data_IF_936159930357
#
_entry.id   IF_936159930357
#
_cell.length_a   1.000
_cell.length_b   1.000
_cell.length_c   1.000
_cell.angle_alpha   90.00
_cell.angle_beta   90.00
_cell.angle_gamma   90.00
#
_symmetry.space_group_name_H-M   'P 1'
#
loop_
_entity.id
_entity.type
_entity.pdbx_description
1 polymer ?
#
# COMPACT_ATOMS: atom_id res chain seq x y z
N UNK A 1 11.49 4.86 -6.63
CA UNK A 1 10.14 5.00 -5.45
C UNK A 1 11.14 5.09 -4.05
N UNK A 2 12.01 4.64 -3.65
CA UNK A 2 13.08 4.90 -2.33
C UNK A 2 13.04 6.62 -2.50
N UNK A 3 13.85 6.95 -3.67
CA UNK A 3 14.55 7.82 -3.63
C UNK A 3 13.71 9.07 -4.00
N UNK A 4 11.99 9.48 -4.44
CA UNK A 4 11.20 9.71 -5.07
C UNK A 4 10.64 10.67 -4.75
N UNK A 5 10.79 11.69 -3.99
CA UNK A 5 9.77 12.70 -3.04
C UNK A 5 8.37 12.86 -3.69
N UNK A 6 8.08 12.80 -4.67
CA UNK A 6 6.68 12.87 -5.40
C UNK A 6 5.85 11.45 -5.26
N UNK A 7 6.53 10.42 -5.08
CA UNK A 7 5.68 9.83 -5.36
C UNK A 7 5.61 9.57 -3.71
N UNK A 8 6.08 9.58 -2.11
CA UNK A 8 5.86 9.62 -1.35
C UNK A 8 4.78 10.65 -0.79
N UNK A 9 4.48 11.76 -1.57
CA UNK A 9 3.90 12.78 -1.20
C UNK A 9 2.46 12.38 -2.07
N UNK A 10 2.82 11.34 -3.16
CA UNK A 10 0.98 10.88 -3.69
C UNK A 10 0.95 9.76 -3.06
N UNK A 11 1.65 9.04 -2.26
CA UNK A 11 1.05 7.95 -1.75
C UNK A 11 0.66 8.41 -0.35
N UNK A 12 1.35 9.14 -0.06
CA UNK A 12 0.66 9.50 1.46
C UNK A 12 -0.66 10.29 1.09
N UNK A 13 -1.27 11.15 0.37
CA UNK A 13 -2.31 12.33 -0.44
C UNK A 13 -3.33 10.49 -0.75
N UNK A 14 -2.92 9.82 -1.26
CA UNK A 14 -3.89 8.55 -1.76
C UNK A 14 -4.33 7.92 -0.33
N UNK A 15 -3.57 7.60 0.86
CA UNK A 15 -3.84 6.89 1.74
C UNK A 15 -4.64 7.58 2.54
N UNK A 16 -4.57 8.75 2.95
CA UNK A 16 -4.96 9.61 3.24
C UNK A 16 -6.45 10.16 3.16
N UNK A 17 -6.87 10.06 1.32
CA UNK A 17 -7.98 10.82 1.30
C UNK A 17 -9.13 9.68 0.38
N UNK A 18 -8.25 8.36 0.24
CA UNK A 18 -9.17 7.57 -0.53
C UNK A 18 -10.38 7.19 0.04
N UNK A 19 -11.37 7.02 -0.54
CA UNK A 19 -12.89 6.66 0.27
C UNK A 19 -12.19 4.74 0.56
N UNK A 20 -12.75 4.97 2.23
CA UNK A 20 -12.69 3.96 2.82
C UNK A 20 -14.28 2.71 2.85
N UNK A 21 -14.37 1.89 2.49
CA UNK A 21 -15.39 1.03 2.52
C UNK A 21 -16.61 0.90 3.41
N UNK A 22 -16.19 1.38 4.64
CA UNK A 22 -16.74 1.79 5.61
C UNK A 22 -17.27 2.89 6.22
N UNK A 23 -16.91 4.08 5.26
CA UNK A 23 -17.10 5.44 5.52
C UNK A 23 -18.10 5.75 3.81
N UNK A 24 -18.53 5.06 3.19
CA UNK A 24 -19.05 5.32 1.90
C UNK A 24 -20.87 5.36 2.28
N UNK A 25 -20.89 6.60 2.81
CA UNK A 25 -22.32 6.69 3.34
C UNK A 25 -23.01 7.98 2.47
N UNK A 26 -22.21 8.83 1.82
CA UNK A 26 -22.35 9.85 0.37
C UNK A 26 -22.94 8.82 -1.04
N UNK A 27 -24.05 8.65 -0.79
CA UNK A 27 -24.60 8.16 -2.73
C UNK A 27 -24.47 8.83 -3.63
N UNK A 28 -24.06 10.06 -3.66
CA UNK A 28 -23.20 11.17 -4.44
C UNK A 28 -21.99 12.17 -4.50
N UNK A 29 -20.83 10.69 -3.67
CA UNK A 29 -19.30 11.58 -4.44
C UNK A 29 -18.71 11.88 -5.37
N UNK A 30 -19.37 10.97 -6.33
CA UNK A 30 -19.08 11.30 -7.86
C UNK A 30 -20.28 11.26 -8.97
N UNK A 31 -21.40 11.97 -8.08
CA UNK A 31 -22.13 12.48 -9.37
C UNK A 31 -22.23 14.01 -9.83
N UNK A 32 -21.05 14.17 -9.92
CA UNK A 32 -20.38 15.62 -10.96
C UNK A 32 -19.75 15.08 -11.64
N UNK A 33 -19.28 13.97 -11.70
CA UNK A 33 -18.11 13.70 -12.64
C UNK A 33 -18.09 12.23 -13.42
N UNK A 34 -18.07 12.42 -15.00
CA UNK A 34 -18.54 11.37 -15.81
C UNK A 34 -17.77 10.20 -15.69
N UNK A 35 -17.91 9.32 -15.47
CA UNK A 35 -17.12 8.08 -15.27
C UNK A 35 -16.84 8.02 -13.82
N UNK A 36 -16.55 9.03 -12.33
CA UNK A 36 -15.89 9.38 -11.96
C UNK A 36 -15.61 8.41 -10.50
N UNK A 37 -16.64 6.86 -10.92
CA UNK A 37 -16.57 5.79 -10.10
C UNK A 37 -15.25 4.50 -10.23
N UNK A 38 -15.64 4.55 -12.06
CA UNK A 38 -14.85 3.86 -12.79
C UNK A 38 -13.26 4.42 -12.78
N UNK A 39 -13.17 6.09 -12.89
CA UNK A 39 -11.71 6.44 -12.50
C UNK A 39 -11.20 6.09 -11.10
N UNK A 40 -12.43 6.19 -9.84
CA UNK A 40 -11.99 6.09 -8.51
C UNK A 40 -11.19 4.33 -8.21
N UNK A 41 -11.92 3.36 -8.93
CA UNK A 41 -11.40 1.76 -9.07
C UNK A 41 -10.26 2.13 -9.31
N UNK A 42 -10.17 2.73 -10.82
CA UNK A 42 -9.34 1.91 -11.76
C UNK A 42 -7.58 2.67 -11.01
N UNK A 43 -7.92 3.84 -9.91
CA UNK A 43 -6.91 4.45 -9.03
C UNK A 43 -6.12 2.82 -8.23
N UNK A 44 -7.32 2.85 -7.54
CA UNK A 44 -7.74 1.97 -6.09
C UNK A 44 -7.06 0.73 -6.69
N UNK A 45 -7.05 -0.02 -7.91
CA UNK A 45 -6.20 -1.26 -8.19
C UNK A 45 -5.15 -0.98 -9.05
N UNK A 46 -4.86 0.50 -9.07
CA UNK A 46 -2.92 0.52 -9.77
C UNK A 46 -2.47 0.83 -8.17
N UNK A 47 -3.35 1.75 -7.41
CA UNK A 47 -2.26 2.08 -6.09
C UNK A 47 -1.74 0.35 -5.07
N UNK A 48 -3.29 -0.37 -5.33
CA UNK A 48 -2.90 -1.65 -4.85
C UNK A 48 -1.93 -2.49 -5.17
N UNK A 49 -1.81 -2.79 -6.92
CA UNK A 49 -0.50 -3.65 -7.56
C UNK A 49 0.72 -2.80 -6.93
N UNK A 50 0.78 -1.33 -7.08
CA UNK A 50 2.04 -1.16 -6.90
C UNK A 50 2.14 -1.11 -5.26
N UNK A 51 1.43 -1.24 -4.41
CA UNK A 51 1.42 -2.02 -3.17
C UNK A 51 2.15 -3.13 -2.90
N UNK A 52 1.24 -3.96 -3.73
CA UNK A 52 1.80 -5.50 -3.57
C UNK A 52 3.00 -5.85 -4.58
N UNK A 53 3.63 -4.74 -5.63
CA UNK A 53 5.23 -5.19 -6.43
C UNK A 53 6.04 -4.35 -4.89
N UNK A 54 5.48 -3.18 -4.14
CA UNK A 54 6.79 -2.93 -3.33
C UNK A 54 6.88 -4.00 -2.11
N UNK A 55 5.79 -5.02 -1.75
CA UNK A 55 5.54 -5.97 -0.70
C UNK A 55 6.48 -7.08 -1.01
N UNK A 56 6.71 -7.09 -2.30
CA UNK A 56 6.97 -8.71 -3.01
C UNK A 56 8.88 -8.51 -3.16
N UNK A 57 9.24 -8.90 -2.46
CA UNK A 57 11.07 -9.25 -2.65
C UNK A 57 11.86 -9.83 -4.16
N UNK A 58 10.75 -11.14 -4.26
CA UNK A 58 11.14 -11.15 -5.65
C UNK A 58 9.63 -11.78 -6.20
N UNK A 59 10.18 -10.71 -7.48
CA UNK A 59 9.34 -10.16 -8.39
C UNK A 59 9.79 -11.84 -9.89
N UNK A 60 10.68 -12.07 -10.03
CA UNK A 60 10.49 -13.36 -10.47
C UNK A 60 11.75 -14.22 -10.12
N UNK A 61 12.44 -15.04 -10.91
CA UNK A 61 14.12 -15.68 -10.32
C UNK A 61 15.35 -14.31 -10.88
N UNK A 62 14.86 -13.84 -11.76
CA UNK A 62 15.55 -12.81 -12.22
C UNK A 62 15.57 -11.63 -11.49
N UNK A 63 14.59 -11.20 -11.33
CA UNK A 63 14.42 -9.82 -10.76
C UNK A 63 13.78 -9.88 -9.11
N UNK A 64 14.90 -10.09 -8.41
CA UNK A 64 14.66 -9.98 -6.80
C UNK A 64 15.54 -9.33 -6.02
N UNK A 65 15.09 -9.04 -4.78
CA UNK A 65 16.43 -8.48 -3.99
C UNK A 65 16.70 -9.39 -2.67
N UNK A 66 17.55 -9.50 -2.15
CA UNK A 66 17.94 -10.31 -1.03
C UNK A 66 16.84 -10.27 0.32
N UNK A 67 16.43 -10.94 0.86
CA UNK A 67 15.68 -10.79 2.01
C UNK A 67 15.91 -9.31 2.87
N UNK A 68 17.25 -9.41 3.19
CA UNK A 68 17.73 -8.15 4.02
C UNK A 68 17.93 -7.04 2.97
N UNK A 69 18.31 -6.98 2.04
CA UNK A 69 18.55 -5.86 1.02
C UNK A 69 17.15 -4.76 1.33
N UNK A 70 16.12 -6.17 0.73
CA UNK A 70 14.43 -5.87 0.77
C UNK A 70 14.43 -5.20 1.90
N UNK A 71 14.33 -5.43 3.44
CA UNK A 71 13.97 -5.25 4.81
C UNK A 71 14.94 -3.33 4.64
N UNK A 72 15.61 -3.58 4.43
CA UNK A 72 16.46 -2.14 4.79
C UNK A 72 16.26 -1.31 3.98
N UNK A 73 16.40 -1.76 2.46
CA UNK A 73 15.42 -0.59 1.40
C UNK A 73 13.79 -0.08 1.73
N UNK A 74 12.94 -0.96 2.14
CA UNK A 74 12.05 -0.46 2.54
C UNK A 74 11.72 0.48 3.89
N UNK A 75 12.42 -0.08 4.54
CA UNK A 75 12.67 0.34 6.08
C UNK A 75 13.17 2.08 6.08
N UNK A 76 14.26 2.06 5.38
CA UNK A 76 15.22 3.43 5.77
C UNK A 76 14.94 4.17 4.63
N UNK A 77 14.12 4.06 3.84
CA UNK A 77 13.41 5.00 2.82
C UNK A 77 12.10 5.04 2.80
N UNK A 78 11.18 4.67 4.25
CA UNK A 78 10.08 5.03 4.24
C UNK A 78 9.09 4.43 3.54
N UNK A 79 9.63 3.33 3.01
CA UNK A 79 8.32 3.09 2.07
C UNK A 79 6.87 2.17 2.67
N UNK A 80 7.17 1.82 4.00
CA UNK A 80 6.51 1.66 4.54
C UNK A 80 6.82 2.20 6.09
N UNK A 81 5.89 2.85 6.76
CA UNK A 81 5.68 2.59 8.28
C UNK A 81 4.08 2.53 8.88
N UNK A 82 4.75 1.91 10.15
CA UNK A 82 3.43 1.66 10.57
C UNK A 82 1.47 2.65 10.17
N UNK A 83 1.47 3.52 10.24
CA UNK A 83 0.79 4.65 9.96
C UNK A 83 0.18 4.10 8.50
N UNK A 84 0.77 3.69 7.30
CA UNK A 84 0.70 3.54 5.55
C UNK A 84 0.02 2.22 5.68
N UNK A 85 0.90 1.33 6.83
CA UNK A 85 0.06 -0.37 6.99
C UNK A 85 -1.12 -0.32 7.39
N UNK A 86 -1.02 0.48 8.32
CA UNK A 86 -2.80 0.81 8.72
C UNK A 86 -3.71 1.13 7.70
N UNK A 87 -3.49 2.16 7.08
CA UNK A 87 -4.36 2.71 5.89
C UNK A 87 -4.66 1.73 4.89
N UNK A 88 -3.42 1.21 4.68
CA UNK A 88 -3.84 0.09 3.49
C UNK A 88 -4.41 -0.97 3.77
N UNK A 89 -4.29 -1.23 5.06
CA UNK A 89 -5.06 -2.83 5.76
C UNK A 89 -6.81 -1.91 5.49
N UNK A 90 -6.98 -0.55 6.53
CA UNK A 90 -8.62 -0.07 6.04
C UNK A 90 -8.84 0.15 5.33
N UNK A 91 -7.91 0.21 3.73
CA UNK A 91 -8.97 0.82 2.25
C UNK A 91 -8.94 -0.99 1.52
N UNK A 92 -7.82 -2.11 1.97
CA UNK A 92 -7.78 -3.51 0.95
C UNK A 92 -8.17 -4.45 1.51
N UNK A 93 -8.92 -4.50 3.17
CA UNK A 93 -8.91 -5.84 4.10
C UNK A 93 -10.03 -6.40 3.25
N UNK A 94 -11.03 -5.71 3.30
CA UNK A 94 -12.86 -6.26 2.71
C UNK A 94 -12.49 -7.51 1.82
N UNK A 95 -11.77 -6.99 0.62
CA UNK A 95 -11.77 -7.65 -0.53
C UNK A 95 -11.00 -8.46 -1.21
N UNK A 96 -9.13 -8.24 0.10
CA UNK A 96 -8.06 -8.77 -0.66
C UNK A 96 -7.27 -9.16 0.79
N UNK A 97 -8.32 -9.47 1.62
CA UNK A 97 -7.75 -10.13 2.95
C UNK A 97 -6.19 -11.36 3.14
N UNK A 98 -6.36 -12.37 1.97
CA UNK A 98 -6.02 -13.61 1.73
C UNK A 98 -4.36 -12.84 1.61
N UNK A 99 -4.54 -12.01 0.13
CA UNK A 99 -2.96 -11.53 -0.30
C UNK A 99 -2.38 -10.57 0.50
N UNK A 100 -3.19 -9.62 1.04
CA UNK A 100 -2.99 -8.46 1.83
C UNK A 100 -2.39 -9.19 3.01
N UNK A 101 -2.53 -9.91 3.64
CA UNK A 101 -1.92 -10.37 4.93
C UNK A 101 -0.60 -11.00 4.17
N UNK A 102 -0.82 -11.90 3.33
CA UNK A 102 0.81 -12.19 2.89
C UNK A 102 1.76 -11.33 2.84
N UNK A 103 1.57 -9.72 1.92
CA UNK A 103 1.83 -8.65 1.92
C UNK A 103 2.52 -8.26 3.07
N UNK A 104 1.74 -7.94 4.03
CA UNK A 104 2.10 -7.23 5.47
C UNK A 104 2.90 -8.43 5.80
N UNK A 105 2.89 -9.91 5.95
CA UNK A 105 3.36 -10.62 6.75
C UNK A 105 4.78 -10.78 5.86
N UNK A 106 4.71 -10.69 4.47
CA UNK A 106 6.48 -10.26 3.85
C UNK A 106 7.13 -8.96 4.47
N UNK A 107 6.59 -8.06 4.58
CA UNK A 107 6.98 -7.13 5.23
C UNK A 107 7.53 -6.93 6.58
N UNK A 108 7.04 -7.56 7.31
CA UNK A 108 7.24 -7.58 8.77
C UNK A 108 8.29 -8.72 8.82
N UNK A 109 8.25 -10.14 8.14
CA UNK A 109 8.96 -11.17 8.21
C UNK A 109 10.75 -10.95 7.97
N UNK A 110 10.87 -9.90 6.89
CA UNK A 110 12.37 -9.16 6.13
C UNK A 110 12.54 -7.84 6.65
N UNK A 111 11.72 -7.73 7.54
CA UNK A 111 12.15 -6.42 8.88
C UNK A 111 11.28 -6.47 9.83
N UNK A 112 12.39 -7.24 11.04
CA UNK A 112 11.74 -7.15 12.65
C UNK A 112 11.59 -6.02 12.88
N UNK A 113 12.15 -4.76 12.63
CA UNK A 113 11.86 -3.19 13.03
C UNK A 113 10.70 -2.88 13.15
N UNK A 114 10.08 -3.21 11.95
CA UNK A 114 8.35 -2.91 12.75
C UNK A 114 7.73 -3.46 13.56
N UNK A 115 8.00 -4.65 14.13
CA UNK A 115 7.33 -5.30 15.44
C UNK A 115 7.62 -4.23 16.60
N UNK A 116 8.65 -3.48 16.70
CA UNK A 116 9.76 -2.68 17.56
C UNK A 116 8.63 -1.41 17.38
N UNK A 117 8.36 -1.18 16.05
CA UNK A 117 7.54 0.00 15.81
C UNK A 117 6.11 -0.24 16.57
N UNK A 118 5.72 -0.87 16.41
CA UNK A 118 4.11 -1.09 16.48
C UNK A 118 3.73 -1.45 18.48
N UNK A 119 4.86 -1.30 19.15
CA UNK A 119 4.87 -1.21 20.81
C UNK A 119 5.33 0.19 21.11
#
# INVERSE_FOLDING_TARGET
VAFNKDFHSMFDSYLRYAPRPQRTITPNTYSFVPNGKQLEENVSRLMFMCILRLSTYKESSENFFTPQGFGQVIYDNYIFDIPRLFDICSLYAINNKELLSKMIGNIFKQQEAYHNDLT
#
